data_IF_850693638921
#
_entry.id   IF_850693638921
#
_cell.length_a   1.000
_cell.length_b   1.000
_cell.length_c   1.000
_cell.angle_alpha   90.00
_cell.angle_beta   90.00
_cell.angle_gamma   90.00
#
_symmetry.space_group_name_H-M   'P 1'
#
loop_
_entity.id
_entity.type
_entity.pdbx_description
1 polymer ?
#
# COMPACT_ATOMS: atom_id res chain seq x y z
N UNK A 1 -7.25 -14.77 21.48
CA UNK A 1 -7.27 -13.41 20.63
C UNK A 1 -8.01 -13.17 19.49
N UNK A 2 -9.29 -13.00 18.86
CA UNK A 2 -10.14 -12.81 18.25
C UNK A 2 -9.48 -11.72 16.54
N UNK A 3 -8.69 -11.55 15.98
CA UNK A 3 -8.56 -11.02 14.70
C UNK A 3 -9.57 -9.47 14.65
N UNK A 4 -10.73 -10.01 15.15
CA UNK A 4 -11.65 -8.97 14.93
C UNK A 4 -11.96 -7.93 16.08
N UNK A 5 -10.68 -8.82 17.25
CA UNK A 5 -11.17 -7.94 18.78
C UNK A 5 -10.12 -6.78 18.34
N UNK A 6 -8.52 -7.00 17.70
CA UNK A 6 -7.70 -6.30 17.23
C UNK A 6 -7.61 -4.96 16.51
N UNK A 7 -8.57 -5.59 15.49
CA UNK A 7 -9.06 -4.36 14.24
C UNK A 7 -9.90 -3.24 14.47
N UNK A 8 -10.72 -3.87 15.72
CA UNK A 8 -11.93 -2.63 16.15
C UNK A 8 -11.40 -1.66 17.58
N UNK A 9 -10.18 -2.64 18.14
CA UNK A 9 -9.49 -2.10 19.02
C UNK A 9 -8.30 -0.94 18.13
N UNK A 10 -8.03 -0.90 17.05
CA UNK A 10 -7.25 -0.07 16.49
C UNK A 10 -7.95 0.78 15.72
N UNK A 11 -9.42 0.77 15.86
CA UNK A 11 -10.24 1.75 15.31
C UNK A 11 -10.55 2.84 16.66
N UNK A 12 -10.24 2.40 18.10
CA UNK A 12 -11.02 2.87 18.88
C UNK A 12 -9.65 3.90 19.03
N UNK A 13 -8.39 3.86 18.52
CA UNK A 13 -6.98 4.17 19.06
C UNK A 13 -7.17 6.14 18.76
N UNK A 14 -6.19 6.80 19.45
CA UNK A 14 -6.03 8.23 18.76
C UNK A 14 -5.25 8.61 17.31
N UNK A 15 -5.92 8.85 16.43
CA UNK A 15 -5.43 8.53 15.15
C UNK A 15 -4.39 9.42 14.47
N UNK A 16 -4.11 10.00 15.86
CA UNK A 16 -1.97 10.74 15.41
C UNK A 16 -1.31 9.68 16.15
N UNK A 17 -1.65 8.37 17.32
CA UNK A 17 -0.98 7.51 17.21
C UNK A 17 -0.64 6.74 15.93
N UNK A 18 -1.91 5.88 15.30
CA UNK A 18 -2.30 5.76 14.61
C UNK A 18 -1.09 5.89 13.28
N UNK A 19 -1.37 7.18 13.08
CA UNK A 19 -0.77 7.98 11.58
C UNK A 19 0.99 7.75 12.26
N UNK A 20 1.42 7.86 12.93
CA UNK A 20 2.66 7.79 13.48
C UNK A 20 3.23 6.41 13.50
N UNK A 21 2.36 5.34 13.57
CA UNK A 21 2.69 4.34 14.52
C UNK A 21 2.92 3.86 12.68
N UNK A 22 2.29 3.73 11.38
CA UNK A 22 2.24 3.13 10.08
C UNK A 22 3.66 3.94 9.58
N UNK A 23 3.84 5.20 9.77
CA UNK A 23 4.76 5.89 9.02
C UNK A 23 5.92 5.46 9.39
N UNK A 24 6.31 5.50 11.13
CA UNK A 24 7.46 4.56 11.64
C UNK A 24 7.39 2.94 11.12
N UNK A 25 6.59 1.96 11.05
CA UNK A 25 6.73 1.07 10.34
C UNK A 25 7.15 0.76 8.98
N UNK A 26 6.55 2.02 8.04
CA UNK A 26 6.86 2.02 6.89
C UNK A 26 8.46 2.16 6.85
N UNK A 27 8.64 3.74 7.53
CA UNK A 27 10.23 3.72 7.53
C UNK A 27 10.89 2.89 7.38
N UNK A 28 10.64 2.45 8.83
CA UNK A 28 11.25 0.91 9.60
C UNK A 28 11.98 0.19 8.15
N UNK A 29 10.91 -0.43 7.79
CA UNK A 29 10.64 -1.52 6.21
C UNK A 29 11.76 -0.71 5.77
N UNK A 30 11.26 -0.08 4.72
CA UNK A 30 11.96 0.99 3.76
C UNK A 30 13.69 0.97 4.19
N UNK A 31 14.06 1.33 5.29
CA UNK A 31 15.37 1.17 5.91
C UNK A 31 15.58 0.00 5.51
N UNK A 32 15.31 -0.98 6.63
CA UNK A 32 15.83 -2.53 6.42
C UNK A 32 15.63 -3.00 4.72
N UNK A 33 14.95 -3.10 3.96
CA UNK A 33 14.93 -3.53 2.22
C UNK A 33 15.89 -2.48 1.49
N UNK A 34 16.53 -1.44 2.22
CA UNK A 34 17.29 -0.26 1.22
C UNK A 34 19.04 -1.13 1.62
N UNK A 35 18.94 -1.23 3.10
CA UNK A 35 20.27 -1.44 3.79
C UNK A 35 21.02 -3.16 3.63
N UNK A 36 19.75 -3.90 3.53
CA UNK A 36 20.04 -5.23 3.01
C UNK A 36 19.79 -5.69 1.77
N UNK A 37 19.19 -5.32 0.93
CA UNK A 37 18.77 -5.61 -0.12
C UNK A 37 19.19 -4.57 -1.46
N UNK A 38 18.88 -3.19 -1.39
CA UNK A 38 19.20 -2.68 -2.42
C UNK A 38 20.87 -2.07 -2.47
N UNK A 39 20.99 -2.26 -0.88
CA UNK A 39 22.23 -1.54 -1.38
C UNK A 39 23.69 -2.63 -1.41
N UNK A 40 23.38 -3.75 -1.53
CA UNK A 40 24.07 -5.00 -1.49
C UNK A 40 24.05 -5.40 -3.19
N UNK A 41 23.18 -4.36 -4.03
CA UNK A 41 23.06 -4.94 -5.66
C UNK A 41 24.43 -4.37 -5.97
N UNK A 42 24.98 -5.47 -7.07
CA UNK A 42 26.57 -4.68 -7.98
C UNK A 42 25.90 -3.25 -8.73
N UNK A 43 24.74 -3.39 -9.05
CA UNK A 43 24.50 -2.31 -9.80
C UNK A 43 24.33 -0.69 -9.15
N UNK A 44 23.80 -0.55 -7.29
CA UNK A 44 24.19 0.21 -6.77
C UNK A 44 25.74 0.40 -6.43
N UNK A 45 26.46 -0.46 -6.33
CA UNK A 45 27.93 -0.15 -6.09
C UNK A 45 28.13 0.10 -7.12
N UNK A 46 28.17 -0.03 -8.29
CA UNK A 46 28.51 0.46 -9.44
C UNK A 46 28.47 2.11 -9.45
N UNK A 47 26.90 2.41 -9.18
CA UNK A 47 26.35 3.79 -9.63
C UNK A 47 26.70 5.09 -8.07
N UNK A 48 27.18 4.43 -7.05
CA UNK A 48 27.61 5.11 -5.77
C UNK A 48 28.82 5.85 -6.08
N UNK A 49 29.47 4.89 -6.96
CA UNK A 49 30.80 5.08 -7.10
C UNK A 49 31.34 6.18 -8.65
N UNK A 50 30.01 6.45 -9.02
CA UNK A 50 30.00 7.56 -10.03
C UNK A 50 29.29 8.85 -9.38
N UNK A 51 29.51 9.61 -10.70
CA UNK A 51 29.26 10.96 -10.54
C UNK A 51 27.78 10.94 -10.06
N UNK A 52 26.66 10.34 -10.19
CA UNK A 52 25.80 9.69 -10.27
C UNK A 52 25.04 9.91 -8.55
N UNK A 53 26.37 9.15 -7.62
CA UNK A 53 25.98 8.79 -6.48
C UNK A 53 25.40 9.76 -5.60
N UNK A 54 25.45 11.17 -5.15
CA UNK A 54 24.82 12.35 -5.30
C UNK A 54 23.51 12.18 -5.61
N UNK A 55 23.01 11.57 -6.49
CA UNK A 55 21.36 12.22 -7.00
C UNK A 55 20.79 10.91 -5.84
N UNK A 56 21.65 9.81 -6.09
CA UNK A 56 20.88 8.62 -5.29
C UNK A 56 20.81 9.02 -3.57
N UNK A 57 21.88 9.64 -3.48
CA UNK A 57 21.58 10.31 -1.84
C UNK A 57 20.42 10.48 -1.67
N UNK A 58 20.45 12.03 -2.52
CA UNK A 58 18.93 12.96 -2.54
C UNK A 58 17.86 12.36 -3.24
N UNK A 59 18.04 11.09 -3.88
CA UNK A 59 16.72 10.77 -4.24
C UNK A 59 16.12 9.74 -3.09
N UNK A 60 17.07 9.22 -2.17
CA UNK A 60 16.92 8.55 -0.58
C UNK A 60 16.52 9.43 0.09
N UNK A 61 16.87 10.15 0.36
CA UNK A 61 16.26 11.25 1.10
C UNK A 61 14.77 12.03 1.13
N UNK A 62 14.74 12.00 -0.46
CA UNK A 62 13.43 12.86 -0.77
C UNK A 62 12.30 11.51 -0.29
N UNK A 63 12.75 9.96 -0.53
CA UNK A 63 11.97 8.83 -0.54
C UNK A 63 11.18 8.36 1.15
N UNK A 64 12.26 9.18 2.06
CA UNK A 64 11.58 8.86 3.26
C UNK A 64 11.25 10.37 3.67
N UNK A 65 11.09 10.78 3.08
CA UNK A 65 11.05 12.43 3.57
C UNK A 65 9.12 12.39 3.29
N UNK A 66 9.00 11.60 2.06
CA UNK A 66 7.86 11.75 0.88
C UNK A 66 6.65 10.88 1.61
N UNK A 67 7.25 10.20 2.84
CA UNK A 67 6.47 9.01 3.07
C UNK A 67 5.50 9.35 3.80
N UNK A 68 4.91 10.36 4.47
CA UNK A 68 4.27 10.87 5.98
C UNK A 68 3.12 11.99 4.86
N UNK A 69 3.57 12.36 3.59
CA UNK A 69 2.88 13.44 3.12
C UNK A 69 2.03 12.27 1.60
N UNK A 70 2.43 11.16 1.17
CA UNK A 70 1.75 10.89 0.64
C UNK A 70 1.08 9.68 1.01
N UNK A 71 1.09 9.55 2.36
CA UNK A 71 -0.04 8.23 3.23
C UNK A 71 -0.95 9.39 3.79
N UNK A 72 -0.81 10.80 4.10
CA UNK A 72 -1.88 11.66 4.41
C UNK A 72 -2.38 12.13 3.48
N UNK A 73 -2.08 12.31 1.85
CA UNK A 73 -2.73 12.38 0.94
C UNK A 73 -3.27 11.46 0.50
N UNK A 74 -3.39 9.95 0.81
CA UNK A 74 -3.93 8.27 0.52
C UNK A 74 -5.35 8.75 0.99
N UNK A 75 -4.98 8.63 2.58
CA UNK A 75 -5.63 8.68 3.58
C UNK A 75 -7.21 10.17 3.38
N UNK A 76 -6.57 11.13 2.61
CA UNK A 76 -7.43 12.18 2.33
C UNK A 76 -8.29 11.61 1.42
N UNK A 77 -7.76 10.96 0.09
CA UNK A 77 -8.65 10.63 -0.75
C UNK A 77 -9.38 9.69 -0.56
N UNK A 78 -8.97 8.38 -0.13
CA UNK A 78 -9.55 7.44 0.34
C UNK A 78 -10.58 7.52 1.30
N UNK A 79 -10.34 7.80 2.44
CA UNK A 79 -11.10 8.48 3.57
C UNK A 79 -12.60 9.28 2.54
N UNK A 80 -12.49 10.55 1.77
CA UNK A 80 -13.40 11.36 1.20
C UNK A 80 -13.96 10.08 0.41
N UNK A 81 -13.51 9.21 -0.36
CA UNK A 81 -14.55 8.70 -1.83
C UNK A 81 -15.54 7.61 -0.81
N UNK A 82 -14.57 6.76 0.49
CA UNK A 82 -15.84 6.09 1.10
C UNK A 82 -16.68 6.97 2.07
N UNK A 83 -16.30 8.20 2.71
CA UNK A 83 -17.42 9.17 3.09
C UNK A 83 -18.17 9.28 2.28
N UNK A 84 -17.97 9.91 0.97
CA UNK A 84 -19.09 10.89 -0.43
C UNK A 84 -19.83 8.99 -0.79
N UNK A 85 -19.15 7.51 -0.65
CA UNK A 85 -20.17 6.39 -1.03
C UNK A 85 -21.07 6.23 0.04
N UNK A 86 -20.62 6.35 1.26
CA UNK A 86 -21.69 6.21 2.55
C UNK A 86 -22.56 6.92 2.68
N UNK A 87 -22.71 8.64 2.15
CA UNK A 87 -23.63 9.51 2.28
C UNK A 87 -24.10 8.82 1.23
N UNK A 88 -24.32 8.54 -0.20
CA UNK A 88 -24.95 8.13 -1.02
C UNK A 88 -25.82 7.54 -0.83
N UNK A 89 -25.61 6.06 0.04
CA UNK A 89 -26.20 5.19 0.53
C UNK A 89 -27.39 5.63 2.01
N UNK A 90 -27.24 6.52 1.63
CA UNK A 90 -28.08 7.28 3.34
C UNK A 90 -27.15 6.56 4.88
N UNK A 91 -25.45 6.54 4.84
CA UNK A 91 -24.88 6.30 6.00
C UNK A 91 -24.70 7.26 6.99
N UNK A 92 -24.75 7.22 7.65
CA UNK A 92 -24.32 8.43 8.44
C UNK A 92 -22.95 8.69 9.77
N UNK A 93 -22.31 8.17 8.98
CA UNK A 93 -20.93 7.99 8.91
C UNK A 93 -20.64 9.75 8.83
N UNK A 94 -19.20 9.60 9.84
CA UNK A 94 -18.32 10.77 9.86
C UNK A 94 -17.15 10.51 8.52
N UNK A 95 -16.64 11.69 7.82
CA UNK A 95 -15.30 12.08 7.94
C UNK A 95 -14.15 11.28 8.49
N UNK A 96 -14.19 11.39 9.49
CA UNK A 96 -13.07 11.30 10.60
C UNK A 96 -13.34 9.52 10.98
N UNK A 97 -14.19 9.18 10.79
CA UNK A 97 -14.54 7.99 10.85
C UNK A 97 -13.89 6.91 9.92
N UNK A 98 -13.97 7.32 8.35
CA UNK A 98 -13.99 6.95 7.01
C UNK A 98 -12.22 6.90 7.14
N UNK A 99 -11.83 8.43 7.56
CA UNK A 99 -10.65 8.33 7.67
C UNK A 99 -9.68 7.49 8.80
N UNK A 100 -10.27 6.89 9.95
CA UNK A 100 -9.92 5.87 10.84
C UNK A 100 -10.04 4.46 10.28
N UNK A 101 -10.80 4.16 9.28
CA UNK A 101 -10.94 2.94 9.30
C UNK A 101 -9.82 2.98 7.64
N UNK A 102 -9.59 3.94 7.13
CA UNK A 102 -8.44 3.89 5.65
C UNK A 102 -7.20 3.52 6.64
N UNK A 103 -6.86 4.30 7.66
CA UNK A 103 -5.68 4.25 8.48
C UNK A 103 -5.64 3.06 8.91
N UNK A 104 -6.55 2.21 9.77
CA UNK A 104 -6.26 1.22 10.21
C UNK A 104 -6.11 -0.23 9.02
N UNK A 105 -7.22 -0.39 8.07
CA UNK A 105 -6.71 -0.97 6.90
C UNK A 105 -5.43 -0.90 6.36
N UNK A 106 -4.78 0.18 6.42
CA UNK A 106 -3.43 0.26 5.83
C UNK A 106 -2.59 -0.26 6.48
N UNK A 107 -2.51 -0.71 7.91
CA UNK A 107 -1.51 -1.70 8.00
C UNK A 107 -1.37 -3.22 7.33
N UNK A 108 -2.15 -4.09 6.56
CA UNK A 108 -2.31 -4.80 5.67
C UNK A 108 -1.04 -4.58 4.80
N UNK A 109 -0.66 -3.47 4.33
CA UNK A 109 0.34 -3.66 3.47
C UNK A 109 1.68 -3.52 4.32
N UNK A 110 1.64 -3.59 5.05
CA UNK A 110 3.20 -3.73 6.33
C UNK A 110 3.49 -5.44 5.36
N UNK A 111 2.34 -6.22 5.84
CA UNK A 111 2.45 -7.86 5.59
C UNK A 111 3.49 -8.01 4.42
N UNK A 112 3.02 -7.64 3.17
CA UNK A 112 3.89 -7.81 2.04
C UNK A 112 5.01 -7.38 1.72
N UNK A 113 5.06 -6.21 2.31
CA UNK A 113 6.73 -5.70 2.70
C UNK A 113 7.38 -6.49 3.66
N UNK A 114 7.18 -6.79 4.48
CA UNK A 114 7.73 -8.18 5.41
C UNK A 114 7.80 -9.06 4.77
N UNK A 115 7.34 -9.84 3.77
CA UNK A 115 7.41 -10.82 3.40
C UNK A 115 8.64 -10.76 1.78
N UNK A 116 8.12 -9.45 1.75
CA UNK A 116 9.34 -9.36 0.45
C UNK A 116 11.10 -9.28 0.71
N UNK A 117 10.76 -8.89 1.99
CA UNK A 117 12.38 -8.66 2.85
C UNK A 117 12.89 -9.92 3.09
N UNK A 118 11.81 -10.92 3.90
CA UNK A 118 12.19 -12.28 4.05
C UNK A 118 12.33 -13.07 2.97
N UNK A 119 11.65 -12.94 1.71
CA UNK A 119 12.18 -13.63 0.26
C UNK A 119 13.54 -13.16 -0.50
N UNK A 120 13.78 -12.05 -0.21
CA UNK A 120 15.13 -11.85 -0.20
C UNK A 120 16.44 -12.12 0.21
N UNK A 121 15.92 -12.10 2.03
CA UNK A 121 16.95 -12.46 2.85
C UNK A 121 17.15 -14.06 2.80
N UNK A 122 16.87 -14.40 2.26
CA UNK A 122 16.38 -16.12 2.57
C UNK A 122 16.43 -16.68 1.62
N UNK A 123 15.57 -16.27 0.43
CA UNK A 123 15.35 -17.36 -0.60
C UNK A 123 16.21 -16.78 -1.70
N UNK A 124 16.38 -15.72 -2.10
CA UNK A 124 16.70 -15.08 -3.84
C UNK A 124 17.78 -14.03 -2.92
N UNK A 125 18.79 -14.83 -2.23
CA UNK A 125 20.02 -13.70 -1.65
C UNK A 125 20.52 -12.89 -2.85
N UNK A 126 20.90 -13.05 -4.12
CA UNK A 126 21.79 -12.36 -5.19
C UNK A 126 20.64 -11.92 -6.35
N UNK A 127 19.60 -11.22 -5.70
CA UNK A 127 18.63 -10.40 -7.11
C UNK A 127 19.08 -9.47 -7.25
N UNK A 128 18.56 -9.23 -8.95
CA UNK A 128 18.81 -8.09 -9.72
C UNK A 128 17.76 -7.08 -9.26
N UNK A 129 18.48 -5.51 -9.52
CA UNK A 129 17.37 -4.55 -9.15
C UNK A 129 16.09 -4.46 -10.02
N UNK A 130 16.26 -4.96 -10.90
CA UNK A 130 14.91 -4.91 -11.77
C UNK A 130 13.92 -6.28 -11.26
N UNK A 131 14.62 -6.87 -10.75
CA UNK A 131 13.61 -8.40 -10.00
C UNK A 131 13.20 -7.64 -8.53
N UNK A 132 13.98 -7.21 -7.86
CA UNK A 132 13.47 -6.47 -6.31
C UNK A 132 12.57 -5.51 -6.78
N UNK A 133 11.89 -4.89 -8.16
CA UNK A 133 11.21 -4.12 -7.96
C UNK A 133 9.87 -4.53 -8.60
N UNK A 134 9.86 -5.59 -9.55
CA UNK A 134 8.59 -6.45 -10.19
C UNK A 134 8.21 -7.30 -9.01
N UNK A 135 9.14 -7.92 -8.28
CA UNK A 135 8.46 -8.85 -7.03
C UNK A 135 7.39 -7.84 -5.94
N UNK A 136 6.81 -8.96 -6.26
CA UNK A 136 5.34 -8.34 -4.65
C UNK A 136 4.76 -9.53 -4.56
N UNK A 137 4.74 -10.05 -3.29
CA UNK A 137 4.07 -11.38 -2.77
C UNK A 137 2.26 -11.32 -3.40
N UNK A 138 2.01 -12.72 -3.78
CA UNK A 138 0.72 -12.78 -4.12
C UNK A 138 -0.04 -11.71 -4.94
N UNK A 139 1.00 -11.03 -6.17
CA UNK A 139 0.68 -10.36 -6.67
C UNK A 139 0.01 -11.09 -8.55
N UNK A 140 -0.19 -10.67 -9.36
CA UNK A 140 -0.55 -11.25 -10.87
C UNK A 140 0.63 -10.93 -11.23
N UNK A 141 1.94 -9.99 -11.05
CA UNK A 141 2.80 -10.00 -11.54
C UNK A 141 3.61 -11.27 -11.51
N UNK A 142 3.42 -11.99 -10.01
CA UNK A 142 4.53 -13.37 -10.17
C UNK A 142 4.06 -14.16 -11.40
N UNK A 143 2.31 -14.21 -12.08
CA UNK A 143 2.04 -14.90 -12.67
C UNK A 143 2.49 -14.73 -14.33
N UNK A 144 3.18 -13.62 -14.89
CA UNK A 144 3.75 -13.24 -16.20
C UNK A 144 5.29 -13.06 -16.32
N UNK A 145 5.74 -13.39 -17.23
CA UNK A 145 7.21 -13.06 -17.28
C UNK A 145 7.19 -11.26 -17.60
N UNK A 146 8.55 -10.91 -16.44
CA UNK A 146 8.46 -9.37 -16.42
C UNK A 146 9.11 -8.73 -17.54
N UNK A 147 10.19 -9.64 -18.43
CA UNK A 147 10.63 -9.08 -19.39
C UNK A 147 10.32 -9.22 -20.86
N UNK A 148 8.86 -10.06 -20.75
CA UNK A 148 7.73 -10.14 -22.03
C UNK A 148 6.69 -8.96 -21.66
N UNK A 149 6.44 -7.93 -20.67
CA UNK A 149 5.53 -7.33 -20.40
C UNK A 149 5.80 -6.23 -20.37
N UNK A 150 4.54 -5.29 -21.12
CA UNK A 150 5.04 -3.90 -21.24
C UNK A 150 4.91 -2.97 -19.93
N UNK A 151 5.75 -2.19 -19.86
CA UNK A 151 5.85 -1.68 -18.13
C UNK A 151 5.17 -0.77 -18.58
N UNK A 152 3.89 -0.69 -18.72
CA UNK A 152 2.25 -0.06 -18.53
C UNK A 152 1.44 -0.98 -17.85
N UNK A 153 1.59 -1.96 -17.55
CA UNK A 153 0.92 -2.81 -17.15
C UNK A 153 1.49 -3.76 -16.07
N UNK A 154 3.35 -3.46 -15.37
CA UNK A 154 3.79 -3.69 -14.20
C UNK A 154 3.37 -3.72 -12.98
N UNK A 155 2.84 -1.65 -13.12
CA UNK A 155 2.26 -1.41 -11.74
C UNK A 155 0.44 -2.10 -11.80
N UNK A 156 -0.34 -2.22 -12.94
CA UNK A 156 -1.74 -2.62 -12.22
C UNK A 156 -1.81 -4.28 -11.91
N UNK A 157 -0.70 -5.11 -12.90
CA UNK A 157 -0.33 -6.41 -12.48
C UNK A 157 0.50 -6.41 -10.83
N UNK A 158 0.77 -5.52 -10.24
CA UNK A 158 1.62 -5.85 -8.61
C UNK A 158 -0.31 -5.11 -8.54
N UNK A 159 -0.58 -4.25 -8.55
CA UNK A 159 -1.43 -3.79 -7.39
C UNK A 159 -2.70 -4.49 -7.46
N UNK A 160 -2.92 -5.61 -8.17
CA UNK A 160 -3.82 -6.55 -8.51
C UNK A 160 -3.29 -7.88 -7.38
N UNK A 161 -3.46 -7.61 -5.96
CA UNK A 161 -2.77 -9.12 -5.39
C UNK A 161 -4.19 -9.15 -3.80
N UNK A 162 -3.33 -10.29 -3.34
CA UNK A 162 -4.55 -10.53 -2.20
C UNK A 162 -4.78 -9.51 -0.91
N UNK A 163 -3.56 -9.07 -1.08
CA UNK A 163 -3.88 -7.92 -0.04
C UNK A 163 -5.08 -6.97 0.23
N UNK A 164 -5.05 -6.23 -1.40
CA UNK A 164 -5.53 -5.76 -1.93
C UNK A 164 -7.35 -6.19 -1.87
N UNK A 165 -7.34 -7.09 -1.72
CA UNK A 165 -8.51 -7.91 -1.79
C UNK A 165 -9.03 -7.90 0.08
N UNK A 166 -8.09 -8.30 0.52
CA UNK A 166 -8.28 -8.20 1.96
C UNK A 166 -8.31 -6.70 2.74
N UNK A 167 -7.58 -5.78 2.10
CA UNK A 167 -7.81 -4.29 2.22
C UNK A 167 -9.17 -3.77 1.95
N UNK A 168 -9.78 -4.01 0.75
CA UNK A 168 -10.95 -3.76 0.73
C UNK A 168 -12.32 -4.50 1.87
N UNK A 169 -11.87 -5.80 2.21
CA UNK A 169 -13.00 -6.74 3.06
C UNK A 169 -12.43 -5.65 4.62
N UNK A 170 -11.42 -5.09 5.39
CA UNK A 170 -10.96 -4.38 6.28
C UNK A 170 -12.07 -2.95 5.91
N UNK A 171 -11.77 -2.29 4.76
CA UNK A 171 -12.69 -1.00 5.01
C UNK A 171 -13.82 -1.31 5.03
N UNK A 172 -15.11 -2.45 4.58
CA UNK A 172 -15.93 -3.16 4.96
C UNK A 172 -16.22 -3.19 6.07
N UNK A 173 -15.38 -3.95 6.65
CA UNK A 173 -15.82 -4.63 8.23
C UNK A 173 -15.39 -2.93 8.70
N UNK A 174 -14.55 -2.13 8.69
CA UNK A 174 -14.91 -0.82 9.30
C UNK A 174 -15.70 0.21 9.29
N UNK A 175 -16.58 0.28 7.80
CA UNK A 175 -17.68 1.16 7.40
C UNK A 175 -18.66 -0.13 8.60
N UNK A 176 -18.98 -1.49 8.66
CA UNK A 176 -20.01 -2.12 9.56
C UNK A 176 -20.16 -1.61 10.92
N UNK A 177 -18.63 -1.36 11.36
CA UNK A 177 -18.34 -0.98 12.72
C UNK A 177 -19.23 0.19 13.10
N UNK A 178 -18.92 1.12 12.56
CA UNK A 178 -19.13 2.84 12.72
C UNK A 178 -20.70 3.19 12.15
N UNK A 179 -21.32 1.95 10.85
CA UNK A 179 -22.65 2.52 10.78
C UNK A 179 -23.31 1.45 11.03
N UNK A 180 -23.26 0.26 11.83
CA UNK A 180 -24.01 -0.94 12.67
C UNK A 180 -24.74 -1.60 11.40
N UNK A 181 -24.19 -1.63 9.82
CA UNK A 181 -25.26 -2.38 8.97
C UNK A 181 -24.52 -3.41 8.76
N UNK A 182 -24.63 -4.06 8.23
CA UNK A 182 -24.34 -5.76 7.86
C UNK A 182 -23.57 -5.59 6.65
N UNK A 183 -22.93 -6.44 6.93
CA UNK A 183 -21.33 -6.43 6.16
C UNK A 183 -21.08 -6.36 4.45
N UNK A 184 -22.87 -7.14 4.09
CA UNK A 184 -22.88 -6.89 2.33
C UNK A 184 -23.47 -5.46 2.15
N UNK A 185 -23.80 -4.74 2.72
CA UNK A 185 -24.08 -3.78 2.43
C UNK A 185 -23.09 -2.71 2.58
N UNK A 186 -22.18 -2.80 3.73
CA UNK A 186 -20.73 -2.23 3.58
C UNK A 186 -20.18 -2.38 2.73
N UNK A 187 -20.01 -3.51 2.32
CA UNK A 187 -18.77 -4.42 1.84
C UNK A 187 -19.52 -3.97 0.11
N UNK A 188 -20.97 -3.92 -0.48
CA UNK A 188 -21.38 -3.12 -1.89
C UNK A 188 -20.86 -1.18 -1.52
N UNK A 189 -20.98 -0.88 -0.73
CA UNK A 189 -20.26 0.69 -0.82
C UNK A 189 -18.85 0.69 -1.05
N UNK A 190 -18.05 0.16 -0.69
CA UNK A 190 -16.68 0.13 -0.82
C UNK A 190 -16.24 -0.59 -1.87
N UNK A 191 -16.88 -1.58 -2.29
CA UNK A 191 -16.65 -1.86 -3.95
C UNK A 191 -17.38 -1.16 -5.14
N UNK A 192 -18.39 -0.35 -4.79
CA UNK A 192 -18.93 0.51 -5.88
C UNK A 192 -17.95 1.90 -5.52
N UNK A 193 -17.41 2.48 -4.25
CA UNK A 193 -16.65 3.70 -4.06
C UNK A 193 -14.79 3.28 -4.57
N UNK A 194 -14.50 2.65 -3.83
CA UNK A 194 -13.36 2.01 -4.24
C UNK A 194 -12.87 1.60 -5.30
N UNK A 195 -13.82 0.85 -6.08
CA UNK A 195 -12.73 -0.24 -6.88
C UNK A 195 -12.90 0.79 -8.35
N UNK A 196 -13.91 1.52 -9.00
CA UNK A 196 -13.71 2.53 -9.48
C UNK A 196 -12.57 3.64 -9.70
N UNK A 197 -12.52 4.18 -8.08
CA UNK A 197 -11.55 5.24 -8.48
C UNK A 197 -9.55 3.96 -8.50
N UNK A 198 -9.69 3.39 -8.04
CA UNK A 198 -8.82 2.35 -8.11
C UNK A 198 -8.52 1.85 -9.80
N UNK A 199 -9.46 1.24 -10.35
CA UNK A 199 -9.71 1.17 -12.07
C UNK A 199 -9.09 2.30 -12.88
N UNK A 200 -9.19 3.65 -12.43
CA UNK A 200 -9.28 4.68 -12.53
C UNK A 200 -7.61 5.10 -12.63
N UNK A 201 -7.42 5.12 -11.51
CA UNK A 201 -5.74 4.79 -11.12
C UNK A 201 -4.98 4.37 -12.25
N UNK A 202 -5.34 2.70 -12.22
CA UNK A 202 -4.83 1.83 -13.20
C UNK A 202 -4.49 2.38 -14.81
N UNK A 203 -5.87 2.96 -15.11
CA UNK A 203 -6.03 3.80 -16.38
C UNK A 203 -5.16 4.74 -16.93
N UNK A 204 -4.82 5.84 -15.91
CA UNK A 204 -4.19 7.11 -15.79
C UNK A 204 -2.59 6.44 -15.59
N UNK A 205 -2.55 5.38 -15.22
CA UNK A 205 -0.83 4.79 -15.18
C UNK A 205 -0.66 4.43 -16.45
N UNK A 206 -1.82 3.57 -16.85
CA UNK A 206 -1.64 2.69 -18.59
C UNK A 206 -0.98 3.82 -19.45
N UNK A 207 -2.06 4.88 -19.74
CA UNK A 207 -1.66 6.49 -20.21
C UNK A 207 -0.46 7.47 -20.14
N UNK A 208 0.15 7.40 -19.12
CA UNK A 208 1.22 7.99 -18.84
C UNK A 208 2.95 7.06 -19.24
N UNK A 209 2.28 5.87 -18.77
CA UNK A 209 3.55 4.70 -19.30
C UNK A 209 3.54 3.99 -20.60
N UNK A 210 2.63 4.36 -21.34
CA UNK A 210 1.70 4.09 -22.71
C UNK A 210 2.48 4.54 -23.53
#
# INVERSE_FOLDING_TARGET
MNSDSLFTEMLTQKKRVMFLLICLCTLFLLYIKKSFIEDETTAFEFMAGGPEGSWLSVRSALQYLTIPVVYCWKFLVLGFVIWVGSFMYGYRVTFEQCWRIVMGAEFIFLIPEILKILFFLFIDTEPDFFRINAFYPFSLMNLVNEATTDERFHYPLKAINLFEIVYMYLLARGLMYFSNRPLKNTATIVLISYLPLLLAWFGFYMIVYG
#
